data_IF_623183206175
#
_entry.id   IF_623183206175
#
_cell.length_a   1.000
_cell.length_b   1.000
_cell.length_c   1.000
_cell.angle_alpha   90.00
_cell.angle_beta   90.00
_cell.angle_gamma   90.00
#
_symmetry.space_group_name_H-M   'P 1'
#
loop_
_entity.id
_entity.type
_entity.pdbx_description
1 polymer ?
#
# COMPACT_ATOMS: atom_id res chain seq x y z
N UNK A 1 3.51 35.15 14.19
CA UNK A 1 4.33 34.42 13.48
C UNK A 1 3.96 33.44 12.08
N UNK A 2 4.37 34.35 11.17
CA UNK A 2 4.39 34.57 9.68
C UNK A 2 4.56 33.09 9.01
N UNK A 3 3.66 31.97 9.31
CA UNK A 3 3.76 30.58 8.36
C UNK A 3 4.20 30.58 7.17
N UNK A 4 5.42 31.18 6.79
CA UNK A 4 6.24 30.63 5.78
C UNK A 4 5.97 29.39 5.54
N UNK A 5 4.64 28.49 5.29
CA UNK A 5 4.83 27.01 5.42
C UNK A 5 5.21 27.04 3.36
N UNK A 6 6.89 26.90 3.62
CA UNK A 6 6.88 25.33 2.67
C UNK A 6 6.12 24.74 1.60
N UNK A 7 5.34 25.59 0.48
CA UNK A 7 5.34 24.99 -0.72
C UNK A 7 6.25 23.67 -1.42
N UNK A 8 7.10 24.33 -1.41
CA UNK A 8 8.20 23.36 -1.94
C UNK A 8 8.30 21.35 -1.54
N UNK A 9 7.56 21.42 -0.35
CA UNK A 9 7.44 19.90 0.53
C UNK A 9 6.30 19.13 -0.46
N UNK A 10 5.38 19.51 -0.89
CA UNK A 10 4.33 19.22 -1.52
C UNK A 10 4.74 18.27 -2.88
N UNK A 11 5.17 19.36 -3.40
CA UNK A 11 5.62 18.76 -5.33
C UNK A 11 7.01 17.81 -5.10
N UNK A 12 7.55 17.38 -4.34
CA UNK A 12 8.54 16.63 -4.37
C UNK A 12 8.18 15.31 -4.04
N UNK A 13 7.24 14.96 -3.69
CA UNK A 13 6.39 13.70 -3.22
C UNK A 13 5.39 13.33 -4.47
N UNK A 14 5.01 14.00 -5.27
CA UNK A 14 4.46 13.70 -6.69
C UNK A 14 5.56 13.51 -7.81
N UNK A 15 6.93 14.04 -7.99
CA UNK A 15 8.03 13.64 -9.03
C UNK A 15 8.49 12.39 -8.14
N UNK A 16 8.53 11.71 -7.60
CA UNK A 16 9.11 10.18 -7.15
C UNK A 16 8.37 9.00 -7.79
N UNK A 17 7.17 9.67 -8.16
CA UNK A 17 6.67 7.53 -8.37
C UNK A 17 6.73 7.16 -10.22
N UNK A 18 7.22 8.77 -10.83
CA UNK A 18 8.05 8.73 -12.37
C UNK A 18 9.17 8.15 -12.62
N UNK A 19 9.38 6.71 -12.54
CA UNK A 19 9.48 6.15 -14.12
C UNK A 19 10.79 5.44 -13.58
N UNK A 20 11.68 4.68 -13.52
CA UNK A 20 12.97 3.53 -13.50
C UNK A 20 12.55 2.55 -14.21
N UNK A 21 12.35 2.34 -16.14
CA UNK A 21 11.76 1.44 -16.62
C UNK A 21 13.26 0.71 -16.68
N UNK A 22 14.08 0.11 -16.21
CA UNK A 22 15.33 -0.57 -16.92
C UNK A 22 15.09 -1.36 -17.69
N UNK A 23 15.03 -1.17 -19.24
CA UNK A 23 14.90 -2.46 -19.73
C UNK A 23 16.87 -2.91 -19.81
N UNK A 24 16.62 -4.53 -19.62
CA UNK A 24 18.64 -4.99 -19.60
C UNK A 24 18.19 -5.60 -21.23
N UNK A 25 19.45 -5.56 -21.75
CA UNK A 25 19.87 -6.21 -23.01
C UNK A 25 19.74 -7.48 -23.37
N UNK A 26 18.95 -8.08 -24.43
CA UNK A 26 18.97 -9.28 -24.78
C UNK A 26 19.77 -9.31 -25.92
N UNK A 27 21.04 -10.08 -25.41
CA UNK A 27 22.40 -11.31 -26.26
C UNK A 27 22.38 -12.28 -26.10
N UNK A 28 21.78 -13.77 -26.49
CA UNK A 28 21.67 -15.04 -26.46
C UNK A 28 20.81 -15.47 -27.10
N UNK A 29 20.55 -16.73 -27.96
CA UNK A 29 19.45 -16.82 -28.66
C UNK A 29 19.17 -18.30 -27.08
N UNK A 30 19.04 -17.57 -26.33
CA UNK A 30 17.91 -18.60 -25.20
C UNK A 30 16.29 -18.16 -25.80
N UNK A 31 16.00 -19.86 -25.76
CA UNK A 31 14.38 -19.93 -26.35
C UNK A 31 13.84 -19.78 -25.21
N UNK A 32 13.51 -18.32 -24.64
CA UNK A 32 12.61 -18.56 -22.99
C UNK A 32 11.02 -19.16 -23.33
N UNK A 33 10.61 -19.59 -22.55
CA UNK A 33 9.24 -20.34 -22.47
C UNK A 33 8.65 -18.87 -21.81
N UNK A 34 9.34 -17.79 -21.39
CA UNK A 34 8.71 -16.65 -20.85
C UNK A 34 8.84 -17.11 -19.17
N UNK A 35 7.64 -15.61 -18.48
CA UNK A 35 7.85 -14.82 -17.39
C UNK A 35 6.40 -15.34 -16.60
N UNK A 36 6.26 -16.49 -16.10
CA UNK A 36 5.19 -16.55 -15.41
C UNK A 36 4.81 -15.67 -14.33
N UNK A 37 3.50 -15.65 -14.21
CA UNK A 37 3.45 -14.60 -13.03
C UNK A 37 2.59 -14.94 -11.41
N UNK A 38 3.07 -15.02 -10.59
CA UNK A 38 2.95 -15.76 -9.15
C UNK A 38 2.21 -14.48 -8.42
N UNK A 39 1.13 -14.89 -7.80
CA UNK A 39 0.99 -13.95 -6.14
C UNK A 39 0.47 -15.08 -5.18
N UNK A 40 0.33 -14.60 -4.11
CA UNK A 40 -0.39 -15.08 -3.08
C UNK A 40 -1.99 -14.83 -3.15
N UNK A 41 -2.98 -16.43 -2.75
CA UNK A 41 -4.35 -15.84 -2.34
C UNK A 41 -4.19 -14.33 -1.20
N UNK A 42 -4.78 -13.51 -1.27
CA UNK A 42 -5.29 -12.56 -0.29
C UNK A 42 -6.44 -11.94 -0.05
N UNK A 43 -7.26 -11.82 1.33
CA UNK A 43 -8.46 -12.07 1.44
C UNK A 43 -8.97 -13.20 0.23
N UNK A 44 -10.80 -11.98 -0.12
CA UNK A 44 -11.72 -13.11 -1.18
C UNK A 44 -10.81 -13.28 -2.59
N UNK A 45 -9.23 -12.49 -3.01
CA UNK A 45 -9.08 -13.02 -4.08
C UNK A 45 -8.04 -13.51 -4.22
N UNK A 46 -8.57 -14.98 -4.82
CA UNK A 46 -7.51 -16.27 -5.36
C UNK A 46 -6.09 -16.00 -5.68
N UNK A 47 -5.38 -16.38 -4.93
CA UNK A 47 -3.68 -16.58 -6.21
C UNK A 47 -3.84 -17.16 -7.30
N UNK A 48 -2.65 -16.64 -8.10
CA UNK A 48 -2.64 -17.11 -9.36
C UNK A 48 -0.93 -17.52 -9.58
N UNK A 49 -0.86 -18.59 -10.17
CA UNK A 49 -0.26 -19.09 -10.18
C UNK A 49 0.66 -19.58 -11.98
N UNK A 50 0.95 -18.85 -12.70
CA UNK A 50 0.39 -19.42 -14.50
C UNK A 50 1.56 -20.14 -14.78
N UNK A 51 0.66 -21.45 -15.48
CA UNK A 51 1.68 -22.09 -15.97
C UNK A 51 2.34 -21.77 -17.73
N UNK A 52 3.34 -22.02 -17.57
CA UNK A 52 3.89 -21.65 -19.21
C UNK A 52 3.44 -22.74 -20.16
N UNK A 53 3.39 -22.09 -21.60
CA UNK A 53 2.49 -23.77 -22.48
C UNK A 53 3.98 -22.80 -23.53
N UNK A 54 4.59 -23.61 -24.30
CA UNK A 54 5.51 -23.81 -25.52
C UNK A 54 4.81 -25.03 -26.47
N UNK A 55 4.49 -24.71 -27.80
CA UNK A 55 4.12 -25.48 -28.77
C UNK A 55 5.53 -25.88 -29.30
N UNK A 56 5.60 -27.01 -30.13
CA UNK A 56 6.78 -27.53 -30.43
C UNK A 56 6.04 -28.38 -32.13
N UNK A 57 6.63 -27.72 -33.01
CA UNK A 57 6.35 -28.71 -34.16
C UNK A 57 7.10 -29.56 -34.71
N UNK A 58 7.13 -30.95 -34.93
CA UNK A 58 7.89 -31.81 -34.88
C UNK A 58 6.88 -33.10 -36.20
N UNK A 59 8.04 -33.19 -37.37
CA UNK A 59 7.50 -34.04 -38.70
C UNK A 59 8.39 -34.98 -38.90
N UNK A 60 7.89 -36.39 -39.10
CA UNK A 60 8.84 -37.18 -39.62
C UNK A 60 8.59 -37.17 -41.08
N UNK A 61 10.09 -37.71 -41.61
CA UNK A 61 10.11 -38.38 -43.53
C UNK A 61 9.56 -39.44 -43.38
N UNK A 62 8.70 -39.46 -44.83
CA UNK A 62 8.61 -40.46 -45.26
C UNK A 62 9.24 -42.21 -45.11
N UNK A 63 10.59 -42.59 -45.45
CA UNK A 63 11.19 -43.21 -44.37
C UNK A 63 10.72 -43.42 -43.03
N UNK A 64 10.78 -42.46 -42.36
CA UNK A 64 10.81 -43.12 -40.82
C UNK A 64 9.21 -42.93 -40.49
N UNK A 65 8.15 -42.69 -41.43
CA UNK A 65 6.95 -43.27 -41.22
C UNK A 65 6.94 -44.61 -41.22
N UNK A 66 7.17 -44.99 -43.17
CA UNK A 66 7.32 -46.26 -43.18
C UNK A 66 8.08 -47.09 -42.31
N UNK A 67 9.18 -47.17 -41.61
CA UNK A 67 9.97 -47.81 -40.57
C UNK A 67 8.86 -47.72 -38.76
N UNK A 68 7.98 -47.21 -38.77
CA UNK A 68 7.58 -47.07 -37.64
C UNK A 68 8.51 -46.29 -36.42
N UNK A 69 9.22 -45.09 -36.50
CA UNK A 69 10.14 -44.63 -36.24
C UNK A 69 9.88 -44.14 -34.67
N UNK A 70 10.82 -43.80 -33.65
CA UNK A 70 10.59 -43.16 -32.41
C UNK A 70 11.45 -42.24 -32.32
N UNK A 71 11.21 -41.08 -31.37
CA UNK A 71 12.62 -40.59 -30.60
C UNK A 71 12.12 -40.60 -29.28
N UNK A 72 12.87 -41.01 -27.85
CA UNK A 72 12.30 -40.42 -26.61
C UNK A 72 13.35 -39.27 -26.33
N UNK A 73 12.84 -38.27 -26.08
CA UNK A 73 12.90 -37.14 -25.41
C UNK A 73 13.32 -37.16 -23.81
N UNK A 74 14.46 -36.74 -23.63
CA UNK A 74 14.62 -36.41 -21.63
C UNK A 74 14.48 -34.83 -21.00
N UNK A 75 13.78 -34.43 -20.62
CA UNK A 75 13.73 -33.18 -19.84
C UNK A 75 14.69 -33.07 -18.90
N UNK A 76 16.14 -32.49 -18.93
CA UNK A 76 17.14 -32.41 -17.69
C UNK A 76 17.01 -30.66 -17.57
N UNK A 77 17.33 -30.46 -16.48
CA UNK A 77 17.46 -29.14 -15.96
C UNK A 77 19.06 -28.91 -15.99
N UNK A 78 19.59 -27.84 -15.41
CA UNK A 78 21.48 -27.63 -15.51
C UNK A 78 22.16 -28.27 -15.31
N UNK A 79 21.67 -29.10 -14.38
CA UNK A 79 22.67 -30.35 -14.15
C UNK A 79 22.47 -30.93 -15.10
N UNK A 80 22.02 -31.49 -15.87
CA UNK A 80 21.31 -32.34 -16.57
C UNK A 80 20.78 -33.88 -15.98
N UNK A 81 20.32 -33.27 -14.65
CA UNK A 81 19.67 -34.52 -14.49
C UNK A 81 18.00 -34.53 -14.41
N UNK A 82 17.22 -35.65 -15.05
CA UNK A 82 15.95 -35.76 -15.46
C UNK A 82 14.75 -35.50 -14.67
N UNK A 83 14.37 -34.27 -15.41
CA UNK A 83 13.19 -33.64 -14.54
C UNK A 83 12.07 -34.56 -13.78
N UNK A 84 12.06 -35.48 -12.60
CA UNK A 84 10.57 -36.04 -12.70
C UNK A 84 9.47 -35.58 -12.15
N UNK A 85 8.01 -36.06 -12.35
CA UNK A 85 7.32 -35.71 -11.80
C UNK A 85 6.88 -35.50 -9.97
N UNK A 86 7.89 -36.32 -9.92
CA UNK A 86 8.28 -35.59 -7.86
C UNK A 86 8.98 -34.73 -7.60
N UNK A 87 9.48 -33.80 -8.81
CA UNK A 87 10.55 -32.59 -8.17
C UNK A 87 9.81 -31.50 -7.46
N UNK A 88 10.10 -31.36 -6.36
CA UNK A 88 9.14 -30.42 -5.56
C UNK A 88 8.97 -28.83 -6.35
N UNK A 89 9.54 -28.45 -6.88
CA UNK A 89 9.74 -27.04 -7.41
C UNK A 89 8.59 -26.65 -9.12
N UNK A 90 9.09 -27.83 -9.73
CA UNK A 90 8.06 -27.30 -11.09
C UNK A 90 8.11 -28.93 -11.75
N UNK A 91 7.02 -29.43 -12.44
CA UNK A 91 7.13 -30.44 -13.28
C UNK A 91 6.40 -30.01 -15.15
N UNK A 92 6.99 -30.85 -15.67
CA UNK A 92 6.48 -30.85 -17.08
C UNK A 92 5.05 -31.59 -17.43
N UNK A 93 3.94 -30.89 -18.16
CA UNK A 93 3.08 -31.64 -18.96
C UNK A 93 3.31 -31.58 -20.19
N UNK A 94 3.28 -32.60 -21.12
CA UNK A 94 3.19 -32.97 -22.31
C UNK A 94 1.92 -33.31 -22.75
N UNK A 95 1.09 -32.33 -23.94
CA UNK A 95 -0.11 -32.20 -24.24
C UNK A 95 -0.93 -32.47 -23.19
N UNK A 96 -0.59 -31.99 -22.04
CA UNK A 96 -1.22 -31.71 -20.80
C UNK A 96 -1.45 -33.40 -19.91
N UNK A 97 -0.48 -34.10 -19.85
CA UNK A 97 -0.42 -35.39 -19.33
C UNK A 97 1.35 -35.50 -18.67
N UNK A 98 1.18 -35.34 -17.54
CA UNK A 98 2.50 -35.41 -16.15
C UNK A 98 3.62 -36.25 -17.26
N UNK A 99 4.93 -36.00 -17.25
CA UNK A 99 6.12 -36.23 -17.68
C UNK A 99 6.79 -37.42 -16.73
N UNK A 100 6.23 -38.42 -16.57
CA UNK A 100 7.09 -38.90 -15.83
C UNK A 100 8.97 -39.54 -15.93
N UNK A 101 9.70 -39.32 -15.10
CA UNK A 101 10.84 -38.98 -15.27
C UNK A 101 12.13 -38.10 -16.34
N UNK A 102 11.33 -37.45 -16.63
CA UNK A 102 11.28 -36.06 -17.95
C UNK A 102 11.47 -36.71 -19.10
N UNK A 103 10.66 -37.77 -18.92
CA UNK A 103 10.87 -38.59 -20.64
C UNK A 103 9.75 -38.82 -20.78
N UNK A 104 9.62 -38.64 -22.70
CA UNK A 104 8.03 -38.85 -23.42
C UNK A 104 8.75 -39.19 -24.89
N UNK A 105 8.18 -39.96 -25.43
CA UNK A 105 8.67 -40.50 -26.81
C UNK A 105 7.52 -39.87 -27.93
N UNK A 106 7.88 -39.92 -28.57
CA UNK A 106 7.45 -38.95 -30.41
C UNK A 106 7.55 -40.45 -31.38
N UNK A 107 6.58 -40.95 -31.47
CA UNK A 107 6.27 -41.97 -32.36
C UNK A 107 6.03 -41.67 -34.27
N UNK A 108 6.12 -42.05 -35.18
CA UNK A 108 5.92 -41.75 -36.39
C UNK A 108 4.66 -42.44 -36.26
N UNK A 109 3.94 -43.51 -36.25
CA UNK A 109 2.76 -43.95 -36.08
C UNK A 109 1.51 -43.38 -35.32
N UNK A 110 1.90 -42.65 -34.58
CA UNK A 110 1.09 -41.99 -33.67
C UNK A 110 0.67 -40.12 -34.34
N UNK A 111 -0.49 -40.50 -35.57
CA UNK A 111 -0.53 -39.51 -36.75
C UNK A 111 -1.40 -38.35 -36.42
N UNK A 112 -1.29 -38.21 -34.70
CA UNK A 112 -2.04 -36.78 -33.27
C UNK A 112 -1.13 -36.13 -33.57
N UNK A 113 -1.22 -35.19 -35.01
CA UNK A 113 -0.97 -33.51 -35.03
C UNK A 113 0.31 -33.32 -34.53
N UNK A 114 1.29 -32.84 -35.63
CA UNK A 114 2.31 -32.58 -35.66
C UNK A 114 3.13 -31.25 -34.17
N UNK A 115 2.01 -31.49 -33.72
CA UNK A 115 2.41 -30.23 -32.66
C UNK A 115 1.84 -30.64 -30.97
N UNK A 116 3.74 -30.75 -30.32
CA UNK A 116 3.94 -30.72 -28.75
C UNK A 116 3.64 -29.84 -27.92
N UNK A 117 2.78 -30.05 -26.85
CA UNK A 117 2.35 -28.81 -26.40
C UNK A 117 3.12 -29.09 -24.96
N UNK A 118 4.31 -28.38 -24.57
CA UNK A 118 5.15 -28.32 -23.45
C UNK A 118 4.78 -27.84 -22.75
N UNK A 119 4.15 -27.93 -21.18
CA UNK A 119 3.76 -27.24 -20.10
C UNK A 119 4.56 -27.18 -18.63
N UNK A 120 4.95 -26.19 -18.59
CA UNK A 120 6.11 -26.26 -16.89
C UNK A 120 5.08 -25.57 -16.13
N UNK A 121 4.61 -26.50 -15.17
CA UNK A 121 3.70 -25.79 -13.87
C UNK A 121 4.97 -26.51 -12.64
N UNK A 122 4.78 -24.91 -12.10
CA UNK A 122 5.05 -24.55 -11.25
C UNK A 122 4.47 -24.80 -10.09
N UNK A 123 5.03 -25.75 -8.99
CA UNK A 123 4.39 -26.60 -7.72
C UNK A 123 4.50 -25.35 -6.36
N UNK A 124 5.94 -24.48 -6.66
CA UNK A 124 6.23 -23.54 -5.58
C UNK A 124 6.13 -22.27 -5.86
N UNK A 125 6.38 -21.09 -5.47
CA UNK A 125 7.37 -19.76 -5.55
C UNK A 125 8.43 -20.09 -6.08
N UNK A 126 9.15 -19.35 -7.27
CA UNK A 126 10.74 -19.52 -7.54
C UNK A 126 10.60 -17.73 -7.64
N UNK A 127 12.44 -17.71 -7.12
CA UNK A 127 12.69 -16.11 -7.50
C UNK A 127 13.46 -16.24 -8.25
N UNK A 128 14.43 -17.58 -8.93
CA UNK A 128 15.02 -17.16 -9.40
C UNK A 128 14.78 -17.55 -11.55
N UNK A 129 15.67 -16.99 -12.14
CA UNK A 129 15.28 -17.59 -13.57
C UNK A 129 16.11 -19.46 -13.85
N UNK A 130 15.62 -20.16 -13.80
CA UNK A 130 15.43 -21.52 -14.29
C UNK A 130 16.16 -21.86 -15.69
N UNK A 131 17.41 -22.92 -15.88
CA UNK A 131 17.27 -23.28 -17.04
C UNK A 131 17.15 -24.93 -17.50
N UNK A 132 17.05 -25.43 -18.45
CA UNK A 132 17.59 -26.84 -18.57
C UNK A 132 17.72 -27.04 -20.38
N UNK A 133 17.94 -28.42 -20.11
CA UNK A 133 17.63 -28.90 -21.97
C UNK A 133 16.81 -30.04 -22.14
N UNK A 134 16.50 -30.01 -23.39
CA UNK A 134 15.87 -31.55 -24.16
C UNK A 134 16.69 -31.91 -24.90
N UNK A 135 17.11 -33.40 -24.47
CA UNK A 135 17.78 -34.47 -25.17
C UNK A 135 17.42 -35.12 -25.55
N UNK A 136 17.84 -36.26 -26.46
CA UNK A 136 17.66 -37.21 -27.58
C UNK A 136 18.10 -38.62 -26.13
N UNK A 137 17.31 -39.58 -25.54
CA UNK A 137 17.77 -40.58 -25.09
C UNK A 137 17.88 -41.83 -25.69
N UNK A 138 16.44 -42.12 -26.10
CA UNK A 138 16.55 -43.65 -27.21
C UNK A 138 15.72 -42.91 -28.43
N UNK A 139 16.46 -43.59 -29.53
CA UNK A 139 15.89 -43.52 -30.69
C UNK A 139 15.72 -44.40 -31.94
N UNK A 140 15.24 -44.65 -33.21
CA UNK A 140 15.33 -45.35 -34.14
C UNK A 140 16.03 -45.18 -35.17
N UNK A 141 16.50 -43.59 -35.40
CA UNK A 141 16.57 -42.97 -36.34
C UNK A 141 17.65 -42.19 -36.57
N UNK A 142 18.40 -42.54 -37.98
CA UNK A 142 19.60 -41.85 -38.16
C UNK A 142 20.03 -39.96 -37.67
N UNK A 143 19.12 -39.45 -37.58
CA UNK A 143 19.06 -37.90 -37.79
C UNK A 143 17.88 -37.35 -37.19
N UNK A 144 17.83 -36.34 -36.47
CA UNK A 144 17.20 -34.99 -35.93
C UNK A 144 18.20 -33.65 -36.34
N UNK A 145 16.82 -33.15 -37.52
CA UNK A 145 17.23 -31.39 -37.27
C UNK A 145 18.97 -31.12 -37.64
N UNK A 146 19.53 -32.19 -38.49
CA UNK A 146 20.87 -32.14 -38.67
C UNK A 146 21.80 -32.21 -37.47
N UNK A 147 21.39 -33.33 -36.78
CA UNK A 147 22.03 -33.72 -35.64
C UNK A 147 22.48 -35.30 -35.47
N UNK A 148 23.75 -35.43 -36.13
CA UNK A 148 23.85 -37.11 -36.45
C UNK A 148 24.12 -37.74 -35.27
N UNK A 149 24.74 -37.72 -34.25
CA UNK A 149 25.08 -37.83 -33.15
C UNK A 149 24.10 -37.70 -32.47
N UNK A 150 22.88 -38.61 -32.12
CA UNK A 150 22.18 -38.19 -31.53
C UNK A 150 22.12 -38.62 -30.25
N UNK A 151 22.92 -39.58 -29.44
CA UNK A 151 23.31 -40.42 -28.37
C UNK A 151 23.69 -39.18 -27.21
N UNK A 152 22.78 -38.56 -26.64
CA UNK A 152 22.36 -37.94 -25.37
C UNK A 152 22.94 -36.42 -25.78
N UNK A 153 22.52 -36.25 -27.38
CA UNK A 153 22.59 -34.40 -28.35
C UNK A 153 21.19 -33.82 -27.41
N UNK A 154 21.58 -32.41 -27.15
CA UNK A 154 21.00 -31.24 -26.69
C UNK A 154 20.88 -30.77 -28.15
N UNK A 155 18.96 -30.85 -28.09
CA UNK A 155 18.51 -30.83 -29.30
C UNK A 155 17.74 -29.07 -28.68
N UNK A 156 17.44 -28.89 -27.64
CA UNK A 156 16.81 -27.46 -27.53
C UNK A 156 17.02 -27.15 -25.33
N UNK A 157 17.37 -25.79 -25.60
CA UNK A 157 17.55 -24.89 -24.50
C UNK A 157 16.81 -24.28 -23.92
N UNK A 158 15.83 -24.74 -22.60
CA UNK A 158 14.49 -23.98 -22.24
C UNK A 158 15.05 -23.11 -20.84
N UNK A 159 14.79 -21.48 -21.13
CA UNK A 159 14.72 -20.84 -19.97
C UNK A 159 13.10 -20.73 -19.57
N UNK A 160 12.90 -20.32 -18.20
CA UNK A 160 11.84 -19.92 -17.78
C UNK A 160 12.20 -18.89 -16.30
N UNK A 161 11.20 -18.04 -16.08
CA UNK A 161 10.99 -16.90 -14.66
C UNK A 161 9.52 -17.07 -13.97
N UNK A 162 9.61 -16.73 -12.81
CA UNK A 162 8.23 -16.53 -12.44
C UNK A 162 8.32 -15.54 -11.43
N UNK A 163 7.59 -14.67 -12.34
CA UNK A 163 7.63 -13.11 -11.56
C UNK A 163 6.87 -12.87 -10.30
N UNK A 164 7.30 -12.70 -9.20
CA UNK A 164 6.66 -12.56 -8.16
C UNK A 164 5.96 -11.37 -8.11
N UNK A 165 4.73 -11.04 -8.21
CA UNK A 165 3.69 -9.95 -7.67
C UNK A 165 3.33 -9.70 -6.52
N UNK A 166 2.79 -8.68 -5.93
CA UNK A 166 2.06 -8.50 -5.17
C UNK A 166 0.38 -8.96 -5.28
N UNK A 167 -0.53 -9.36 -4.50
CA UNK A 167 -1.35 -9.13 -4.80
C UNK A 167 -2.29 -7.80 -5.20
N UNK A 168 -2.82 -7.70 -6.70
CA UNK A 168 -3.73 -6.57 -6.85
C UNK A 168 -4.37 -6.00 -5.93
N UNK A 169 -5.18 -6.91 -5.64
CA UNK A 169 -6.00 -6.41 -4.17
C UNK A 169 -5.23 -5.90 -3.19
N UNK A 170 -3.79 -6.25 -2.51
CA UNK A 170 -3.47 -5.72 -1.55
C UNK A 170 -2.51 -4.34 -2.12
N UNK A 171 -2.33 -4.33 -3.29
CA UNK A 171 -1.52 -3.26 -3.99
C UNK A 171 -2.59 -2.29 -3.25
N UNK A 172 -4.07 -2.29 -4.02
CA UNK A 172 -4.46 -1.01 -4.14
C UNK A 172 -5.22 -0.87 -2.50
N UNK A 173 -5.57 -1.64 -1.33
CA UNK A 173 -5.56 -1.22 0.06
C UNK A 173 -4.46 -0.68 0.30
N UNK A 174 -3.54 -1.23 -0.19
CA UNK A 174 -1.94 -0.46 0.20
C UNK A 174 -2.13 1.30 0.19
N UNK A 175 -2.50 1.44 -1.48
CA UNK A 175 -2.39 2.63 -2.12
C UNK A 175 -3.62 3.21 -1.20
N UNK A 176 -4.62 2.64 -1.15
CA UNK A 176 -5.76 3.62 -0.59
C UNK A 176 -5.16 4.04 1.06
N UNK A 177 -5.02 2.96 1.62
CA UNK A 177 -4.19 3.75 3.07
C UNK A 177 -3.87 4.56 3.05
N UNK A 178 -2.52 4.87 2.23
CA UNK A 178 -1.50 5.85 1.55
C UNK A 178 -2.03 7.09 1.34
N UNK A 179 -3.28 7.24 0.58
CA UNK A 179 -4.15 8.52 0.24
C UNK A 179 -4.53 8.81 1.66
N UNK A 180 -5.35 8.13 2.21
CA UNK A 180 -5.67 8.43 3.64
C UNK A 180 -5.21 8.75 4.45
N UNK A 181 -4.38 8.17 4.69
CA UNK A 181 -2.80 8.39 5.71
C UNK A 181 -2.39 9.98 5.67
N UNK A 182 -2.14 10.20 4.05
CA UNK A 182 -1.82 11.63 3.51
C UNK A 182 -2.87 12.58 3.76
N UNK A 183 -3.90 12.45 3.51
CA UNK A 183 -4.98 13.19 3.88
C UNK A 183 -5.36 13.68 5.91
N UNK A 184 -5.43 12.52 6.04
CA UNK A 184 -5.52 12.68 7.50
C UNK A 184 -3.80 13.54 8.10
N UNK A 185 -3.12 13.62 7.59
CA UNK A 185 -1.69 14.54 7.98
C UNK A 185 -1.89 16.06 7.16
N UNK A 186 -2.71 16.13 6.14
CA UNK A 186 -2.87 17.57 5.34
C UNK A 186 -3.97 18.14 6.44
N UNK A 187 -5.12 17.06 6.96
CA UNK A 187 -5.93 17.88 7.78
C UNK A 187 -5.31 18.12 9.27
N UNK A 188 -4.15 17.17 9.54
CA UNK A 188 -3.75 17.78 11.27
C UNK A 188 -2.75 18.68 11.11
N UNK A 189 -1.71 18.65 10.00
CA UNK A 189 -0.68 19.63 9.75
C UNK A 189 -1.17 20.68 9.27
N UNK A 190 -2.09 21.20 8.14
CA UNK A 190 -2.29 22.29 7.42
C UNK A 190 -3.98 23.07 8.00
N UNK A 191 -5.07 22.12 8.05
CA UNK A 191 -6.03 22.61 7.59
C UNK A 191 -6.74 22.60 9.56
N UNK A 192 -6.19 21.87 10.06
CA UNK A 192 -6.60 21.75 11.69
C UNK A 192 -6.42 22.83 12.06
N UNK A 193 -4.48 23.60 12.37
CA UNK A 193 -4.19 24.72 12.71
C UNK A 193 -5.15 25.96 12.10
N UNK A 194 -5.56 26.05 11.25
CA UNK A 194 -5.75 26.81 10.30
C UNK A 194 -7.78 27.32 10.86
N UNK A 195 -8.73 26.16 11.04
CA UNK A 195 -9.74 25.83 11.02
C UNK A 195 -9.64 26.37 13.20
N UNK A 196 -8.64 25.71 13.65
CA UNK A 196 -8.91 25.63 14.87
C UNK A 196 -7.33 26.17 15.55
N UNK A 197 -8.40 27.72 15.41
CA UNK A 197 -6.87 28.84 16.19
C UNK A 197 -6.74 28.61 17.61
N UNK A 198 -5.61 28.44 17.84
CA UNK A 198 -5.08 28.32 19.28
C UNK A 198 -4.73 29.53 20.16
N UNK A 199 -4.75 29.65 21.37
CA UNK A 199 -4.42 30.62 21.92
C UNK A 199 -3.36 30.52 22.29
N UNK A 200 -2.56 31.47 22.12
CA UNK A 200 -1.10 32.18 22.20
C UNK A 200 -1.02 31.55 24.35
N UNK A 201 0.31 32.43 24.10
CA UNK A 201 0.91 31.99 26.13
C UNK A 201 0.23 33.56 26.39
N UNK A 202 -0.58 33.30 27.79
CA UNK A 202 -1.12 34.09 28.45
C UNK A 202 -1.63 33.31 29.33
N UNK A 203 -2.86 33.93 30.64
CA UNK A 203 -3.80 33.74 31.74
C UNK A 203 -4.63 33.98 31.77
N UNK A 204 -5.99 33.65 32.00
CA UNK A 204 -7.37 34.16 32.16
C UNK A 204 -7.46 34.06 33.66
N UNK A 205 -7.09 35.19 34.52
CA UNK A 205 -7.55 35.76 35.73
C UNK A 205 -9.24 36.12 36.03
N UNK A 206 -9.64 34.88 37.22
CA UNK A 206 -10.89 35.14 37.84
C UNK A 206 -10.61 36.05 38.88
N UNK A 207 -10.66 37.31 39.66
CA UNK A 207 -10.18 38.06 40.63
C UNK A 207 -11.29 38.01 41.60
N UNK A 208 -12.32 38.12 41.02
CA UNK A 208 -13.37 38.20 42.12
C UNK A 208 -14.80 37.24 41.72
N UNK A 209 -16.12 36.62 41.74
CA UNK A 209 -15.98 36.40 43.61
C UNK A 209 -15.18 35.35 43.82
N UNK A 210 -14.17 34.78 43.19
CA UNK A 210 -13.32 33.73 43.63
C UNK A 210 -12.10 33.95 42.47
N UNK A 211 -11.03 33.30 43.38
CA UNK A 211 -10.02 33.46 42.54
C UNK A 211 -9.38 32.18 41.84
N UNK A 212 -9.19 32.58 40.67
CA UNK A 212 -8.85 31.09 39.36
C UNK A 212 -7.87 31.25 38.35
N UNK A 213 -6.85 30.83 37.79
CA UNK A 213 -5.72 31.12 37.04
C UNK A 213 -6.58 29.74 35.75
N UNK A 214 -6.74 30.82 35.07
CA UNK A 214 -6.95 29.43 33.86
C UNK A 214 -6.10 29.62 33.05
N UNK A 215 -4.60 28.40 32.71
CA UNK A 215 -3.80 28.87 31.47
C UNK A 215 -4.11 28.57 30.30
N UNK A 216 -4.29 29.36 29.35
CA UNK A 216 -4.86 29.70 27.61
C UNK A 216 -4.09 28.52 26.79
N UNK A 217 -2.28 28.45 26.90
CA UNK A 217 -1.37 27.95 26.10
C UNK A 217 -1.78 26.70 24.89
N UNK A 218 -2.18 26.54 24.40
CA UNK A 218 -2.60 25.53 23.55
C UNK A 218 -4.05 25.11 23.53
N UNK A 219 -4.65 26.33 24.08
CA UNK A 219 -6.37 25.35 23.92
C UNK A 219 -6.93 26.66 22.58
N UNK A 220 -8.21 25.56 22.21
CA UNK A 220 -8.87 26.52 20.85
C UNK A 220 -9.81 26.66 21.70
N UNK A 221 -10.70 26.54 23.19
CA UNK A 221 -11.98 27.29 24.08
C UNK A 221 -11.57 26.80 25.02
N UNK A 222 -12.03 27.88 25.60
CA UNK A 222 -11.93 28.07 27.01
C UNK A 222 -13.62 28.49 27.59
N UNK A 223 -14.41 27.45 28.28
CA UNK A 223 -15.77 27.36 28.46
C UNK A 223 -16.44 27.42 30.41
N UNK A 224 -16.39 28.31 30.92
CA UNK A 224 -16.82 28.75 31.86
C UNK A 224 -18.36 28.50 32.32
N UNK A 225 -18.66 27.37 33.29
CA UNK A 225 -19.87 27.00 33.33
C UNK A 225 -20.45 26.40 34.64
N UNK A 226 -21.49 25.98 34.98
CA UNK A 226 -22.10 25.12 36.20
C UNK A 226 -21.86 23.59 35.61
N UNK A 227 -21.99 23.30 34.45
CA UNK A 227 -22.07 21.79 34.12
C UNK A 227 -21.06 21.17 33.67
N UNK A 228 -20.82 19.84 34.45
CA UNK A 228 -19.01 19.24 33.90
C UNK A 228 -19.52 18.35 32.68
N UNK A 229 -18.69 19.35 31.73
CA UNK A 229 -18.52 18.47 30.50
C UNK A 229 -17.18 18.06 30.35
N UNK A 230 -16.62 16.76 29.48
CA UNK A 230 -15.64 16.49 29.07
C UNK A 230 -15.17 16.06 27.69
N UNK A 231 -14.30 16.78 27.06
CA UNK A 231 -14.44 16.39 25.77
C UNK A 231 -13.90 15.28 24.82
N UNK A 232 -14.27 14.22 24.53
CA UNK A 232 -14.30 13.05 23.56
C UNK A 232 -12.65 12.90 23.61
N UNK A 233 -11.97 12.28 23.72
CA UNK A 233 -10.46 12.10 22.94
C UNK A 233 -9.89 11.90 21.52
N UNK A 234 -11.34 11.26 20.41
CA UNK A 234 -11.15 11.61 18.88
C UNK A 234 -11.29 13.46 18.73
N UNK A 235 -12.51 13.78 19.65
CA UNK A 235 -12.34 15.39 19.67
C UNK A 235 -11.23 16.31 19.95
N UNK A 236 -10.79 15.79 21.05
CA UNK A 236 -9.25 16.40 21.08
C UNK A 236 -8.19 16.64 20.29
N UNK A 237 -8.10 15.00 19.73
CA UNK A 237 -7.20 14.71 18.74
C UNK A 237 -7.31 15.88 17.20
N UNK A 238 -8.42 15.47 17.01
CA UNK A 238 -9.46 16.53 15.41
C UNK A 238 -9.29 17.94 15.35
N UNK A 239 -9.93 18.29 17.06
CA UNK A 239 -10.29 19.77 16.54
C UNK A 239 -9.40 20.77 18.15
N UNK A 240 -8.54 19.77 18.70
CA UNK A 240 -7.54 20.25 20.04
C UNK A 240 -8.31 20.39 21.39
N UNK A 241 -7.92 20.77 22.00
CA UNK A 241 -8.40 20.67 23.22
C UNK A 241 -9.14 22.28 24.20
N UNK A 242 -10.26 21.69 24.68
CA UNK A 242 -10.92 22.45 25.39
C UNK A 242 -10.96 21.96 27.01
N UNK A 243 -10.93 23.22 27.71
CA UNK A 243 -10.59 23.33 29.00
C UNK A 243 -12.16 24.04 29.30
N UNK A 244 -12.80 23.11 30.39
CA UNK A 244 -14.01 23.60 31.22
C UNK A 244 -13.89 23.75 32.47
N UNK A 245 -14.10 25.10 32.92
CA UNK A 245 -14.08 25.51 34.20
C UNK A 245 -15.32 25.58 34.82
N UNK A 246 -15.54 24.26 36.07
CA UNK A 246 -16.86 24.30 36.57
C UNK A 246 -17.09 24.59 37.57
N UNK A 247 -17.95 26.06 38.23
CA UNK A 247 -18.37 26.40 39.09
C UNK A 247 -19.78 27.16 39.21
N UNK A 248 -20.42 26.81 40.43
CA UNK A 248 -21.80 27.54 40.41
C UNK A 248 -22.45 28.60 40.30
N UNK A 249 -21.14 29.70 39.94
CA UNK A 249 -21.13 30.86 39.67
C UNK A 249 -21.86 30.81 38.54
N UNK A 250 -21.47 30.69 37.80
CA UNK A 250 -21.88 30.25 36.48
C UNK A 250 -23.27 29.56 35.82
N UNK A 251 -24.28 30.79 35.84
CA UNK A 251 -25.86 30.16 35.39
C UNK A 251 -25.86 29.30 33.79
N UNK A 252 -24.76 29.90 33.34
CA UNK A 252 -24.60 30.23 31.47
C UNK A 252 -23.50 30.04 31.28
N UNK A 253 -23.06 29.04 29.80
CA UNK A 253 -21.71 28.69 29.59
C UNK A 253 -21.23 30.46 29.16
N UNK A 254 -20.37 30.76 29.73
CA UNK A 254 -19.32 31.70 29.32
C UNK A 254 -18.16 31.12 28.28
N UNK A 255 -17.80 31.57 27.21
CA UNK A 255 -17.34 30.71 26.00
C UNK A 255 -15.93 31.90 25.97
N UNK A 256 -14.59 31.61 25.84
CA UNK A 256 -13.75 32.45 25.32
C UNK A 256 -13.35 31.59 23.99
N UNK A 257 -13.16 32.21 23.22
CA UNK A 257 -12.30 31.68 21.51
C UNK A 257 -10.85 32.47 21.08
N UNK A 258 -10.17 32.32 20.51
CA UNK A 258 -8.99 32.57 20.31
C UNK A 258 -9.10 33.80 19.45
N UNK A 259 -9.36 35.08 19.38
CA UNK A 259 -9.43 36.55 18.50
C UNK A 259 -7.92 36.79 17.58
N UNK A 260 -8.08 37.72 17.00
CA UNK A 260 -7.28 38.24 15.84
C UNK A 260 -6.04 39.31 16.82
N UNK A 261 -5.09 38.71 16.20
CA UNK A 261 -3.82 39.99 17.17
C UNK A 261 -3.68 39.99 18.20
N UNK A 262 -3.70 38.12 19.03
CA UNK A 262 -3.50 37.91 20.33
C UNK A 262 -4.77 38.20 21.55
N UNK A 263 -5.90 38.74 21.01
CA UNK A 263 -6.58 39.28 21.99
C UNK A 263 -7.83 37.76 22.02
N UNK A 264 -8.71 37.66 23.40
CA UNK A 264 -10.08 37.15 23.67
C UNK A 264 -10.85 37.00 22.92
N UNK A 265 -11.76 36.87 22.19
CA UNK A 265 -13.06 36.81 21.87
C UNK A 265 -14.24 35.73 23.07
N UNK A 266 -14.93 36.96 23.53
CA UNK A 266 -15.98 36.56 24.06
C UNK A 266 -17.53 36.20 23.73
N UNK A 267 -17.77 35.27 24.10
CA UNK A 267 -19.34 34.90 23.75
C UNK A 267 -20.03 34.56 24.78
N UNK A 268 -21.03 35.81 25.67
CA UNK A 268 -21.82 35.32 26.27
C UNK A 268 -23.49 34.98 26.25
N UNK A 269 -23.72 34.97 25.31
CA UNK A 269 -25.47 34.26 24.70
C UNK A 269 -25.86 34.88 25.38
N UNK A 270 -26.05 36.31 25.62
CA UNK A 270 -26.93 37.25 26.32
C UNK A 270 -27.31 37.30 28.04
N UNK A 271 -26.78 36.18 28.64
CA UNK A 271 -26.33 35.91 29.65
C UNK A 271 -25.44 37.15 30.83
N UNK A 272 -24.56 37.28 30.04
CA UNK A 272 -23.56 38.42 30.48
C UNK A 272 -23.32 39.62 30.24
N UNK A 273 -23.64 40.99 30.57
CA UNK A 273 -22.98 41.75 29.63
C UNK A 273 -21.59 42.29 30.63
N UNK A 274 -20.74 43.14 29.79
CA UNK A 274 -19.24 42.58 30.00
C UNK A 274 -19.00 44.77 29.90
N UNK A 275 -18.23 45.12 30.59
CA UNK A 275 -18.15 46.36 31.29
C UNK A 275 -16.10 46.02 31.18
N UNK A 276 -15.65 47.20 30.20
CA UNK A 276 -16.03 48.14 28.86
C UNK A 276 -16.87 47.33 28.22
N UNK A 277 -18.20 47.50 27.30
CA UNK A 277 -18.62 47.24 26.45
C UNK A 277 -17.77 46.43 24.97
N UNK A 278 -17.19 45.27 25.02
CA UNK A 278 -16.46 44.76 24.14
C UNK A 278 -16.72 43.37 24.08
N UNK A 279 -16.68 42.93 22.38
CA UNK A 279 -16.85 41.47 22.26
C UNK A 279 -15.54 40.97 21.93
N UNK A 280 -14.15 41.42 22.61
CA UNK A 280 -12.70 41.08 22.27
C UNK A 280 -12.01 41.28 23.31
N UNK A 281 -11.50 40.95 24.41
CA UNK A 281 -10.92 41.54 25.65
C UNK A 281 -9.01 41.04 24.91
N UNK A 282 -8.66 42.35 25.83
CA UNK A 282 -7.06 43.17 25.25
C UNK A 282 -6.12 42.53 26.51
N UNK A 283 -5.35 42.21 26.02
CA UNK A 283 -4.07 41.73 27.33
C UNK A 283 -3.72 42.76 28.04
N UNK A 284 -3.64 42.39 29.78
CA UNK A 284 -3.48 42.86 30.62
C UNK A 284 -4.27 44.54 31.28
N UNK A 285 -5.59 44.16 30.10
CA UNK A 285 -6.66 44.51 30.79
C UNK A 285 -7.53 44.24 31.75
N UNK A 286 -8.39 44.43 32.63
CA UNK A 286 -9.49 43.88 33.34
C UNK A 286 -10.65 43.95 32.79
N UNK A 287 -12.03 43.18 32.96
CA UNK A 287 -13.65 43.50 32.23
C UNK A 287 -13.88 43.15 33.71
N UNK A 288 -15.24 43.69 33.92
CA UNK A 288 -16.16 43.10 34.85
C UNK A 288 -17.22 42.30 33.84
N UNK A 289 -17.49 41.22 34.34
CA UNK A 289 -18.78 40.57 33.69
C UNK A 289 -19.58 40.36 34.28
N UNK A 290 -21.11 41.07 34.45
CA UNK A 290 -22.27 40.99 35.25
C UNK A 290 -23.46 40.03 34.91
N UNK A 291 -23.70 38.99 35.40
CA UNK A 291 -24.56 38.08 35.23
C UNK A 291 -26.15 39.07 34.88
N UNK A 292 -27.24 39.17 34.11
CA UNK A 292 -28.20 39.79 33.59
C UNK A 292 -29.38 39.04 34.84
N UNK A 293 -29.05 37.97 34.89
CA UNK A 293 -30.39 37.10 35.33
C UNK A 293 -29.81 37.77 37.24
N UNK A 294 -28.75 37.03 37.41
CA UNK A 294 -28.87 37.79 39.03
C UNK A 294 -27.99 38.77 39.46
N UNK A 295 -27.43 39.83 38.72
CA UNK A 295 -26.68 41.14 39.39
C UNK A 295 -25.25 40.72 39.52
N UNK A 296 -24.98 39.24 39.77
CA UNK A 296 -23.23 38.95 39.65
C UNK A 296 -22.70 39.52 38.95
N UNK A 297 -21.23 40.23 40.33
CA UNK A 297 -20.18 40.45 39.57
C UNK A 297 -18.78 39.65 39.37
N UNK A 298 -18.61 39.67 38.05
CA UNK A 298 -17.01 38.38 37.70
C UNK A 298 -16.24 39.68 37.32
N UNK A 299 -14.95 39.42 37.85
CA UNK A 299 -13.93 40.34 37.73
C UNK A 299 -12.79 39.31 37.03
N UNK A 300 -12.78 39.80 35.66
CA UNK A 300 -11.52 38.76 35.05
C UNK A 300 -10.57 39.68 34.27
N UNK A 301 -9.17 39.10 33.89
CA UNK A 301 -8.07 39.81 33.69
C UNK A 301 -7.30 39.09 32.72
N UNK A 302 -6.95 39.14 31.37
CA UNK A 302 -6.37 38.50 31.02
C UNK A 302 -5.06 38.54 31.02
N UNK A 303 -3.80 38.08 31.35
CA UNK A 303 -2.78 38.42 31.70
C UNK A 303 -1.58 37.47 30.38
#
# INVERSE_FOLDING_TARGET
>A
MRYKIKGSLILGIILLVSSCQNKEPETELKSEFGKSIYYDAFLWKQGRNDTLTKSFVYDFNQWATETDSYVQLSLSDHTSEPISSSNKTYHFLVNDKPVVNGLFSIESSKKSLDTIRLQIVFKEKINSEFYGFISIKEHNIDRVNDIDQLNSANIYKWSASQQVKMNPLQFRLICIAGVLLTLLLIYLLVLRPIMFKRFGRGVVTIQSPFYKNTPVKNRIKIVYTNKKEKQGFLNKVFKGKIVYVVHDYFNAPLILTPGIKGRIRVKTNGAYSIEPFTSNMEKGKTFKITNTSTNEEITLTYL
#
